data_IF_334078700877
#
_entry.id   IF_334078700877
#
_cell.length_a   1.000
_cell.length_b   1.000
_cell.length_c   1.000
_cell.angle_alpha   90.00
_cell.angle_beta   90.00
_cell.angle_gamma   90.00
#
_symmetry.space_group_name_H-M   'P 1'
#
loop_
_entity.id
_entity.type
_entity.pdbx_description
1 polymer ?
#
# COMPACT_ATOMS: atom_id res chain seq x y z
N UNK A 1 -41.00 12.02 14.94
CA UNK A 1 -40.56 12.21 13.31
C UNK A 1 -40.15 10.79 13.16
N UNK A 2 -40.88 10.32 11.83
CA UNK A 2 -40.85 8.88 11.62
C UNK A 2 -39.28 8.89 11.15
N UNK A 3 -38.89 8.15 11.47
CA UNK A 3 -37.52 7.26 10.84
C UNK A 3 -37.89 7.01 9.53
N UNK A 4 -37.87 7.50 8.33
CA UNK A 4 -37.86 7.12 7.00
C UNK A 4 -36.86 6.01 6.63
N UNK A 5 -37.31 4.96 6.25
CA UNK A 5 -36.62 3.88 5.81
C UNK A 5 -36.03 3.85 4.57
N UNK A 6 -34.54 4.20 4.96
CA UNK A 6 -33.11 4.36 3.72
C UNK A 6 -33.48 3.35 2.65
N UNK A 7 -33.74 2.05 2.67
CA UNK A 7 -33.56 0.56 2.30
C UNK A 7 -33.88 0.84 0.40
N UNK A 8 -34.69 1.81 0.20
CA UNK A 8 -35.74 2.00 -1.20
C UNK A 8 -35.21 3.17 -2.55
N UNK A 9 -35.21 3.88 -1.93
CA UNK A 9 -34.71 5.09 -2.75
C UNK A 9 -33.47 5.76 -3.20
N UNK A 10 -32.43 5.11 -2.26
CA UNK A 10 -30.82 5.44 -2.42
C UNK A 10 -30.36 4.70 -3.34
N UNK A 11 -30.73 3.70 -3.28
CA UNK A 11 -29.95 2.62 -3.41
C UNK A 11 -29.80 2.73 -5.53
N UNK A 12 -30.50 2.77 -6.00
CA UNK A 12 -31.27 2.96 -7.51
C UNK A 12 -30.55 4.11 -7.52
N UNK A 13 -30.46 4.96 -7.39
CA UNK A 13 -29.78 6.39 -7.10
C UNK A 13 -28.21 6.71 -7.23
N UNK A 14 -27.60 5.71 -6.75
CA UNK A 14 -25.99 5.59 -7.02
C UNK A 14 -25.21 5.34 -7.93
N UNK A 15 -25.81 4.28 -9.18
CA UNK A 15 -25.42 4.83 -10.63
C UNK A 15 -26.03 5.95 -11.27
N UNK A 16 -27.11 6.48 -10.97
CA UNK A 16 -27.31 7.67 -11.49
C UNK A 16 -26.98 8.52 -11.14
N UNK A 17 -26.67 8.87 -10.00
CA UNK A 17 -25.56 9.93 -9.84
C UNK A 17 -23.98 10.23 -10.28
N UNK A 18 -23.71 9.08 -10.43
CA UNK A 18 -22.24 8.68 -10.85
C UNK A 18 -21.96 8.60 -12.53
N UNK A 19 -23.55 8.46 -13.15
CA UNK A 19 -24.09 8.92 -15.15
C UNK A 19 -23.99 10.65 -14.77
N UNK A 20 -24.37 11.13 -14.15
CA UNK A 20 -24.44 12.72 -13.29
C UNK A 20 -23.21 13.70 -13.40
N UNK A 21 -22.37 13.18 -12.93
CA UNK A 21 -21.52 13.76 -12.17
C UNK A 21 -19.93 12.80 -11.59
N UNK A 22 -19.19 13.15 -11.47
CA UNK A 22 -18.13 12.69 -10.14
C UNK A 22 -18.21 12.90 -9.05
N UNK A 23 -18.62 11.55 -8.37
CA UNK A 23 -19.16 11.85 -7.27
C UNK A 23 -17.63 11.54 -6.10
N UNK A 24 -17.63 12.48 -5.08
CA UNK A 24 -16.93 12.12 -3.73
C UNK A 24 -16.66 11.60 -2.53
N UNK A 25 -15.93 10.06 -2.42
CA UNK A 25 -16.03 9.75 -0.92
C UNK A 25 -15.16 10.39 0.00
N UNK A 26 -15.27 9.91 1.21
CA UNK A 26 -14.48 9.78 2.10
C UNK A 26 -12.90 9.53 2.14
N UNK A 27 -12.48 9.84 3.28
CA UNK A 27 -10.54 9.91 3.22
C UNK A 27 -10.47 8.55 4.38
N UNK A 28 -9.60 8.34 4.84
CA UNK A 28 -9.08 7.00 5.73
C UNK A 28 -9.94 7.39 6.94
N UNK A 29 -10.68 6.24 7.45
CA UNK A 29 -11.02 6.18 8.83
C UNK A 29 -9.88 5.64 9.88
N UNK A 30 -9.18 5.00 9.37
CA UNK A 30 -8.02 4.22 10.50
C UNK A 30 -6.96 5.32 10.43
N UNK A 31 -6.11 5.42 9.69
CA UNK A 31 -5.41 6.35 9.73
C UNK A 31 -5.81 7.96 10.75
N UNK A 32 -7.39 7.95 10.05
CA UNK A 32 -7.26 9.60 10.71
C UNK A 32 -7.67 9.47 12.12
N UNK A 33 -8.35 7.86 12.63
CA UNK A 33 -8.35 7.77 14.02
C UNK A 33 -7.29 7.38 14.79
N UNK A 34 -5.91 7.31 14.44
CA UNK A 34 -4.76 7.24 14.95
C UNK A 34 -4.18 8.87 14.96
N UNK A 35 -4.54 10.04 14.09
CA UNK A 35 -4.50 11.39 14.27
C UNK A 35 -5.97 11.60 15.39
N UNK A 36 -6.24 11.27 15.87
CA UNK A 36 -6.95 11.86 16.27
C UNK A 36 -6.77 11.16 18.11
N UNK A 37 -5.84 10.13 18.38
CA UNK A 37 -5.31 9.67 19.21
C UNK A 37 -5.35 8.41 19.75
N UNK A 38 -6.21 7.97 18.57
CA UNK A 38 -6.16 6.32 19.00
C UNK A 38 -4.85 5.70 18.78
N UNK A 39 -4.72 4.82 20.14
CA UNK A 39 -2.89 4.08 19.78
C UNK A 39 -2.82 3.01 18.28
N UNK A 40 -1.89 2.83 17.68
CA UNK A 40 -1.45 2.35 16.32
C UNK A 40 -1.75 0.67 16.77
N UNK A 41 -1.42 0.42 17.74
CA UNK A 41 -1.68 -1.00 18.34
C UNK A 41 -3.17 -1.15 18.22
N UNK A 42 -4.31 -0.45 18.86
CA UNK A 42 -5.99 -0.82 18.63
C UNK A 42 -6.40 -1.35 17.32
N UNK A 43 -7.40 -2.18 17.63
CA UNK A 43 -7.91 -1.99 16.22
C UNK A 43 -8.84 -1.23 16.23
N UNK A 44 -9.16 -0.82 15.04
CA UNK A 44 -9.88 0.52 14.64
C UNK A 44 -11.74 0.10 14.36
N UNK A 45 -11.97 -0.87 13.88
CA UNK A 45 -13.20 -1.87 13.57
C UNK A 45 -13.72 -2.02 14.98
N UNK A 46 -13.21 -2.37 16.17
CA UNK A 46 -13.71 -2.54 17.57
C UNK A 46 -14.61 -0.63 18.47
N UNK A 47 -13.87 0.36 17.48
CA UNK A 47 -14.42 1.53 18.10
C UNK A 47 -15.63 1.75 17.77
N UNK A 48 -16.27 0.99 16.71
CA UNK A 48 -17.69 1.09 16.59
C UNK A 48 -18.53 0.70 17.80
N UNK A 49 -18.28 0.43 18.93
CA UNK A 49 -18.64 -0.45 20.18
C UNK A 49 -17.90 0.54 21.17
N UNK A 50 -16.34 0.41 21.01
CA UNK A 50 -15.98 1.08 22.32
C UNK A 50 -16.04 2.49 22.63
N UNK A 51 -15.71 3.33 21.40
CA UNK A 51 -16.05 4.46 21.21
C UNK A 51 -17.27 5.42 19.57
N UNK A 52 -17.72 5.05 19.86
CA UNK A 52 -18.94 5.18 18.68
C UNK A 52 -19.27 6.61 18.44
N UNK A 53 -19.16 7.39 19.38
CA UNK A 53 -19.14 9.14 19.33
C UNK A 53 -17.56 10.03 18.35
N UNK A 54 -16.79 9.18 18.92
CA UNK A 54 -15.61 9.67 17.91
C UNK A 54 -15.95 8.89 16.86
N UNK A 55 -16.21 7.90 16.10
CA UNK A 55 -16.34 7.17 14.60
C UNK A 55 -17.42 8.02 14.35
N UNK A 56 -18.70 8.47 14.68
CA UNK A 56 -19.63 9.41 14.39
C UNK A 56 -19.29 9.82 14.10
N UNK A 57 -18.33 11.17 14.81
CA UNK A 57 -17.92 12.23 14.56
C UNK A 57 -17.11 12.45 13.79
N UNK A 58 -16.10 11.77 13.33
CA UNK A 58 -15.17 11.30 12.20
C UNK A 58 -15.98 11.57 10.44
N UNK A 59 -17.33 10.66 10.54
CA UNK A 59 -18.46 10.53 9.43
C UNK A 59 -18.85 11.78 9.62
N UNK A 60 -19.40 12.60 10.49
CA UNK A 60 -19.86 14.17 10.26
C UNK A 60 -18.72 15.16 9.74
N UNK A 61 -17.23 14.68 10.11
CA UNK A 61 -15.91 15.72 9.40
C UNK A 61 -15.46 15.45 7.99
N UNK A 62 -15.90 14.27 7.77
CA UNK A 62 -15.84 13.95 6.05
C UNK A 62 -16.96 14.59 5.36
N UNK A 63 -18.25 14.32 5.92
CA UNK A 63 -19.18 14.97 4.80
C UNK A 63 -19.27 17.00 5.07
N UNK A 64 -18.74 17.56 6.38
CA UNK A 64 -18.71 18.95 6.35
C UNK A 64 -17.76 19.01 5.12
N UNK A 65 -16.20 18.25 5.45
CA UNK A 65 -15.51 18.75 3.77
C UNK A 65 -16.14 18.12 2.93
N UNK A 66 -17.45 17.60 2.50
CA UNK A 66 -17.65 18.01 0.80
C UNK A 66 -18.11 16.20 0.58
N UNK A 67 -17.48 15.21 1.55
CA UNK A 67 -18.42 13.56 0.74
C UNK A 67 -19.56 13.71 0.53
N UNK A 68 -19.44 13.19 -0.75
CA UNK A 68 -21.14 12.61 -1.00
C UNK A 68 -21.21 10.99 -1.10
N UNK A 69 -20.22 10.24 -1.17
CA UNK A 69 -20.36 8.64 -0.26
C UNK A 69 -19.35 8.72 1.03
N UNK A 70 -19.42 8.05 2.43
CA UNK A 70 -19.00 7.31 3.09
C UNK A 70 -18.95 6.18 3.31
N UNK A 71 -17.68 5.47 4.02
CA UNK A 71 -17.32 4.28 4.07
C UNK A 71 -17.66 3.94 5.49
N UNK A 72 -18.40 2.48 5.88
CA UNK A 72 -18.28 2.02 7.04
C UNK A 72 -16.76 1.81 7.82
N UNK A 73 -16.87 2.17 9.25
CA UNK A 73 -15.27 1.79 9.78
C UNK A 73 -15.58 -0.05 10.23
N UNK A 74 -15.44 -0.67 8.93
CA UNK A 74 -15.52 -2.25 9.06
C UNK A 74 -14.71 -3.00 8.05
N UNK A 75 -13.71 -2.12 7.51
CA UNK A 75 -12.27 -2.74 6.73
C UNK A 75 -12.35 -4.07 6.93
N UNK A 76 -11.76 -3.88 8.60
CA UNK A 76 -11.47 -5.76 9.16
C UNK A 76 -12.26 -5.97 9.80
N UNK A 77 -13.72 -5.93 9.88
CA UNK A 77 -14.44 -6.87 11.06
C UNK A 77 -14.80 -7.89 10.49
N UNK A 78 -14.11 -8.53 9.87
CA UNK A 78 -14.56 -10.13 9.80
C UNK A 78 -13.53 -11.00 10.71
N UNK A 79 -14.64 -12.34 10.27
CA UNK A 79 -14.02 -13.24 11.46
C UNK A 79 -12.64 -13.27 11.16
N UNK A 80 -12.10 -13.63 10.41
CA UNK A 80 -10.36 -14.21 10.64
C UNK A 80 -9.92 -13.03 11.10
N UNK A 81 -9.77 -11.89 10.45
CA UNK A 81 -9.15 -10.69 11.52
C UNK A 81 -9.67 -10.11 13.03
N UNK A 82 -10.98 -10.24 13.57
CA UNK A 82 -11.31 -10.38 14.68
C UNK A 82 -10.98 -11.35 16.01
N UNK A 83 -10.91 -12.61 15.12
CA UNK A 83 -9.81 -13.75 15.73
C UNK A 83 -8.49 -13.67 16.06
N UNK A 84 -7.43 -13.00 15.30
CA UNK A 84 -6.48 -12.38 15.91
C UNK A 84 -6.08 -11.39 17.15
N UNK A 85 -7.62 -10.64 17.27
CA UNK A 85 -7.95 -10.10 18.50
C UNK A 85 -9.03 -10.57 19.81
N UNK A 86 -9.10 -11.88 19.32
CA UNK A 86 -10.25 -12.65 20.55
C UNK A 86 -11.28 -12.05 20.16
N UNK A 87 -12.13 -11.25 19.00
CA UNK A 87 -13.69 -11.06 19.20
C UNK A 87 -14.04 -11.48 17.83
N UNK A 88 -13.80 -12.85 17.73
CA UNK A 88 -14.57 -13.33 16.41
C UNK A 88 -16.26 -13.82 16.47
N UNK A 89 -16.58 -13.65 17.34
CA UNK A 89 -18.05 -13.64 18.30
C UNK A 89 -18.99 -12.60 18.05
N UNK A 90 -18.01 -11.42 18.06
CA UNK A 90 -18.60 -9.86 17.95
C UNK A 90 -18.56 -9.46 16.26
N UNK A 91 -18.57 -9.82 15.61
CA UNK A 91 -18.48 -9.50 14.14
C UNK A 91 -19.81 -9.16 13.76
N UNK A 92 -20.82 -9.68 13.78
CA UNK A 92 -22.25 -8.94 13.34
C UNK A 92 -22.51 -7.82 14.03
N UNK A 93 -21.98 -7.78 15.64
CA UNK A 93 -22.49 -6.77 16.50
C UNK A 93 -21.45 -5.72 15.89
N UNK A 94 -20.03 -5.95 15.56
CA UNK A 94 -19.36 -4.81 15.12
C UNK A 94 -19.71 -4.28 13.62
N UNK A 95 -19.99 -4.43 12.98
CA UNK A 95 -20.55 -4.31 11.89
C UNK A 95 -21.72 -3.59 11.85
N UNK A 96 -22.80 -4.06 12.45
CA UNK A 96 -23.81 -3.58 12.40
C UNK A 96 -24.38 -2.69 12.97
N UNK A 97 -23.25 -2.04 13.99
CA UNK A 97 -22.79 -0.75 14.82
C UNK A 97 -22.32 0.12 14.10
N UNK A 98 -21.33 -0.50 13.04
CA UNK A 98 -20.47 0.63 12.26
C UNK A 98 -21.24 1.24 10.92
N UNK A 99 -22.24 0.60 10.33
CA UNK A 99 -22.84 0.46 9.41
C UNK A 99 -24.27 1.70 10.00
N UNK A 100 -24.66 1.36 11.41
CA UNK A 100 -25.51 2.12 12.22
C UNK A 100 -25.37 3.98 12.32
N UNK A 101 -24.10 3.92 12.87
CA UNK A 101 -22.85 4.90 13.02
C UNK A 101 -22.82 5.92 11.88
N UNK A 102 -22.70 5.37 10.92
CA UNK A 102 -22.29 5.66 9.66
C UNK A 102 -23.33 6.28 8.28
N UNK A 103 -25.02 5.48 8.85
CA UNK A 103 -26.07 5.55 8.50
C UNK A 103 -26.77 6.94 9.45
N UNK A 104 -26.36 6.89 10.98
CA UNK A 104 -26.93 7.91 10.97
C UNK A 104 -26.14 9.17 11.07
N UNK A 105 -25.04 9.47 10.89
CA UNK A 105 -24.06 10.46 9.73
C UNK A 105 -25.07 10.63 8.83
N UNK A 106 -24.58 10.51 7.71
CA UNK A 106 -25.12 10.38 6.52
C UNK A 106 -26.66 11.20 6.50
N UNK A 107 -27.53 10.48 7.42
CA UNK A 107 -28.93 10.89 7.10
C UNK A 107 -29.51 10.65 6.14
N UNK A 108 -30.64 11.38 4.83
CA UNK A 108 -31.04 10.65 3.86
C UNK A 108 -30.16 11.52 2.58
N UNK A 109 -28.54 12.21 2.73
CA UNK A 109 -28.30 12.92 1.46
C UNK A 109 -26.89 12.50 1.10
N UNK A 110 -26.75 11.48 2.03
CA UNK A 110 -25.12 10.86 1.59
C UNK A 110 -24.92 9.29 1.51
N UNK A 111 -24.66 8.61 0.96
CA UNK A 111 -24.37 7.29 0.52
C UNK A 111 -23.34 6.77 1.67
N UNK A 112 -23.93 5.33 1.77
CA UNK A 112 -23.04 5.04 3.26
C UNK A 112 -22.53 3.71 2.39
N UNK A 113 -21.24 3.14 1.98
CA UNK A 113 -20.77 1.88 1.82
C UNK A 113 -20.48 1.55 2.95
N UNK A 114 -20.63 0.22 2.69
CA UNK A 114 -20.10 -1.13 3.70
C UNK A 114 -19.01 -1.33 3.11
N UNK A 115 -18.04 -1.04 3.92
CA UNK A 115 -16.47 -1.17 3.69
C UNK A 115 -16.17 -2.85 3.76
N UNK A 116 -15.88 -3.15 3.27
CA UNK A 116 -15.38 -4.85 3.28
C UNK A 116 -13.92 -4.66 2.76
N UNK A 117 -12.54 -5.23 3.57
CA UNK A 117 -11.53 -5.47 3.39
C UNK A 117 -11.20 -7.36 2.80
N UNK A 118 -10.25 -7.72 2.65
CA UNK A 118 -9.47 -8.98 2.70
C UNK A 118 -9.47 -9.45 3.89
N UNK A 119 -10.15 -10.73 3.84
CA UNK A 119 -9.91 -11.53 4.88
C UNK A 119 -8.46 -11.97 5.88
N UNK A 120 -7.53 -11.52 5.13
CA UNK A 120 -6.07 -12.09 5.68
C UNK A 120 -5.85 -13.38 5.44
N UNK A 121 -6.57 -14.14 5.00
CA UNK A 121 -6.55 -15.36 4.29
C UNK A 121 -5.27 -15.32 3.10
N UNK A 122 -4.36 -16.47 3.24
CA UNK A 122 -3.33 -16.48 1.82
C UNK A 122 -4.42 -17.19 1.04
N UNK A 123 -4.03 -16.05 -0.47
CA UNK A 123 -4.35 -16.76 -1.54
C UNK A 123 -3.31 -16.66 -2.58
N UNK A 124 -3.58 -17.88 -3.69
CA UNK A 124 -4.64 -18.88 -3.47
C UNK A 124 -5.20 -19.88 -2.67
N UNK A 125 -5.97 -20.17 -2.21
CA UNK A 125 -6.34 -21.28 -1.25
C UNK A 125 -5.74 -22.82 -1.21
N UNK A 126 -4.71 -22.67 -1.05
CA UNK A 126 -4.11 -23.77 -0.79
C UNK A 126 -5.17 -25.33 -0.53
N UNK A 127 -4.99 -26.30 -1.24
CA UNK A 127 -6.20 -27.57 -1.21
C UNK A 127 -5.95 -27.88 0.39
N UNK A 128 -6.55 -27.58 1.14
CA UNK A 128 -6.97 -28.36 2.73
C UNK A 128 -6.52 -27.95 3.64
N UNK A 129 -6.05 -26.76 3.50
CA UNK A 129 -5.79 -25.36 4.86
C UNK A 129 -7.08 -24.69 5.06
N UNK A 130 -7.85 -24.20 4.24
CA UNK A 130 -8.91 -23.50 4.40
C UNK A 130 -10.05 -23.53 3.44
N UNK A 131 -11.30 -24.04 3.54
CA UNK A 131 -11.95 -24.25 2.41
C UNK A 131 -12.71 -22.63 1.81
N UNK A 132 -12.96 -22.64 0.41
CA UNK A 132 -13.71 -21.61 -0.11
C UNK A 132 -14.79 -21.17 0.97
N UNK A 133 -15.68 -22.06 0.82
CA UNK A 133 -16.38 -21.49 1.63
C UNK A 133 -16.52 -21.48 3.43
N UNK A 134 -15.07 -21.88 3.89
CA UNK A 134 -15.17 -20.85 5.16
C UNK A 134 -14.85 -19.17 4.83
N UNK A 135 -13.84 -18.92 4.43
CA UNK A 135 -13.49 -17.70 3.68
C UNK A 135 -15.46 -17.39 3.12
N UNK A 136 -16.14 -17.96 2.27
CA UNK A 136 -17.15 -17.08 1.48
C UNK A 136 -18.07 -16.89 3.19
N UNK A 137 -18.30 -17.60 3.79
CA UNK A 137 -19.07 -17.61 5.30
C UNK A 137 -18.31 -16.62 6.08
N UNK A 138 -17.23 -15.93 6.38
CA UNK A 138 -17.05 -14.95 6.68
C UNK A 138 -17.58 -13.24 5.95
N UNK A 139 -17.77 -13.72 4.77
CA UNK A 139 -18.58 -12.60 4.21
C UNK A 139 -19.36 -12.80 3.94
N UNK A 140 -20.42 -13.77 3.86
CA UNK A 140 -21.49 -13.57 4.34
C UNK A 140 -21.99 -13.05 5.55
N UNK A 141 -21.15 -13.21 6.67
CA UNK A 141 -21.42 -12.61 8.17
C UNK A 141 -21.13 -11.38 8.36
N UNK A 142 -20.24 -10.84 7.38
CA UNK A 142 -20.31 -9.62 7.43
C UNK A 142 -21.10 -8.78 6.96
N UNK A 143 -21.03 -8.75 5.51
CA UNK A 143 -21.95 -8.43 5.04
C UNK A 143 -23.41 -8.39 4.83
N UNK A 144 -24.19 -9.55 5.53
CA UNK A 144 -25.16 -9.74 6.12
C UNK A 144 -25.47 -8.41 7.13
N UNK A 145 -24.61 -8.48 8.19
CA UNK A 145 -24.98 -7.30 9.07
C UNK A 145 -24.74 -6.19 8.57
N UNK A 146 -24.01 -5.58 7.52
CA UNK A 146 -23.96 -4.32 7.03
C UNK A 146 -25.09 -4.10 6.07
N UNK A 147 -25.92 -4.69 5.97
CA UNK A 147 -27.30 -4.87 4.79
C UNK A 147 -28.33 -4.40 6.37
N UNK A 148 -27.53 -5.31 7.55
CA UNK A 148 -29.38 -4.92 8.17
C UNK A 148 -29.12 -3.68 8.84
N UNK A 149 -27.81 -3.09 8.85
CA UNK A 149 -27.43 -1.56 9.09
C UNK A 149 -27.61 -0.54 8.34
N UNK A 150 -28.23 -1.13 7.30
CA UNK A 150 -28.69 0.16 5.75
C UNK A 150 -28.00 0.79 5.37
N UNK A 151 -26.83 -0.43 4.81
CA UNK A 151 -25.67 0.38 4.08
C UNK A 151 -26.49 0.70 2.20
N UNK A 152 -26.20 1.66 1.60
CA UNK A 152 -27.02 1.29 0.69
C UNK A 152 -25.86 0.96 -0.72
N UNK A 153 -24.59 0.50 -0.69
CA UNK A 153 -23.93 -0.07 -1.70
C UNK A 153 -22.65 -0.87 -0.20
N UNK A 154 -22.23 -1.52 -1.06
CA UNK A 154 -20.48 -2.41 -0.97
C UNK A 154 -19.21 -1.73 -1.69
N UNK A 155 -18.14 -1.45 -0.88
CA UNK A 155 -17.23 -1.21 -1.02
C UNK A 155 -15.99 -2.64 -0.67
N UNK A 156 -15.64 -3.34 -1.67
CA UNK A 156 -14.66 -4.25 -1.53
C UNK A 156 -13.10 -3.77 -1.73
N UNK A 157 -12.49 -3.62 -0.73
CA UNK A 157 -12.06 -2.41 -1.05
C UNK A 157 -10.67 -3.10 -0.65
N UNK A 158 -8.92 -2.43 -1.07
CA UNK A 158 -7.52 -3.12 -0.74
C UNK A 158 -7.32 -4.87 -0.92
N UNK A 159 -8.14 -5.20 -1.70
CA UNK A 159 -8.14 -7.11 -2.30
C UNK A 159 -6.88 -6.56 -3.21
N UNK A 160 -5.74 -7.43 -2.71
CA UNK A 160 -4.32 -8.08 -3.68
C UNK A 160 -4.44 -9.48 -4.18
N UNK A 161 -5.47 -9.86 -3.86
CA UNK A 161 -5.81 -11.37 -5.04
C UNK A 161 -7.23 -11.34 -6.00
N UNK A 162 -6.59 -11.23 -6.86
CA UNK A 162 -8.17 -11.31 -7.70
C UNK A 162 -9.70 -12.13 -7.54
N UNK A 163 -9.19 -13.46 -7.04
CA UNK A 163 -9.64 -14.89 -6.70
C UNK A 163 -10.52 -14.52 -5.24
N UNK A 164 -10.08 -14.01 -4.47
CA UNK A 164 -10.34 -13.45 -2.92
C UNK A 164 -11.46 -12.15 -3.36
N UNK A 165 -10.95 -11.43 -4.08
CA UNK A 165 -12.01 -10.40 -4.67
C UNK A 165 -13.35 -10.72 -5.34
N UNK A 166 -13.09 -11.94 -6.41
CA UNK A 166 -14.26 -12.37 -7.23
C UNK A 166 -15.06 -12.90 -6.26
N UNK A 167 -14.73 -13.57 -5.25
CA UNK A 167 -15.10 -14.20 -4.28
C UNK A 167 -16.42 -13.31 -3.35
N UNK A 168 -15.81 -12.28 -2.51
CA UNK A 168 -16.54 -11.51 -1.76
C UNK A 168 -17.91 -11.09 -3.06
N UNK A 169 -17.47 -10.32 -4.13
CA UNK A 169 -18.57 -9.97 -5.42
C UNK A 169 -19.28 -11.02 -5.50
N UNK A 170 -18.84 -12.16 -5.74
CA UNK A 170 -20.37 -13.46 -5.62
C UNK A 170 -20.91 -13.53 -4.72
N UNK A 171 -20.19 -13.44 -3.36
CA UNK A 171 -20.74 -13.47 -2.11
C UNK A 171 -21.97 -12.31 -2.01
N UNK A 172 -21.47 -10.75 -2.34
CA UNK A 172 -21.81 -9.90 -2.26
C UNK A 172 -23.93 -10.16 -3.02
N UNK A 173 -23.39 -10.71 -4.41
CA UNK A 173 -24.44 -10.86 -5.18
C UNK A 173 -25.61 -11.91 -4.70
N UNK A 174 -25.31 -12.73 -4.31
CA UNK A 174 -25.75 -14.10 -3.81
C UNK A 174 -26.81 -13.10 -2.92
N UNK A 175 -26.24 -12.66 -1.69
CA UNK A 175 -27.32 -11.89 -0.60
C UNK A 175 -27.56 -11.26 -0.77
N UNK A 176 -27.84 -9.92 -1.53
CA UNK A 176 -28.00 -8.96 -2.34
C UNK A 176 -28.16 -8.53 -3.61
N UNK A 177 -28.64 -9.33 -4.71
CA UNK A 177 -28.60 -9.19 -6.17
C UNK A 177 -28.03 -7.63 -6.78
N UNK A 178 -29.40 -6.48 -6.14
CA UNK A 178 -29.16 -5.47 -6.64
C UNK A 178 -28.66 -4.56 -6.17
N UNK A 179 -27.56 -4.59 -5.30
CA UNK A 179 -27.25 -4.05 -4.21
C UNK A 179 -25.90 -3.60 -5.49
N UNK A 180 -25.32 -2.02 -5.60
CA UNK A 180 -23.85 -1.57 -6.26
C UNK A 180 -23.21 -2.35 -5.36
N UNK A 181 -22.07 -2.50 -5.99
CA UNK A 181 -20.86 -3.12 -5.79
C UNK A 181 -19.39 -2.32 -6.53
N UNK A 182 -18.80 -1.49 -5.86
CA UNK A 182 -17.53 -0.87 -5.68
C UNK A 182 -16.62 -1.88 -5.46
N UNK A 183 -15.88 -2.73 -6.58
CA UNK A 183 -14.45 -3.41 -6.23
C UNK A 183 -12.94 -2.79 -7.01
N UNK A 184 -12.27 -2.68 -5.60
CA UNK A 184 -11.25 -1.99 -6.21
C UNK A 184 -9.79 -3.13 -5.50
N UNK A 185 -8.87 -3.16 -6.10
CA UNK A 185 -7.73 -3.50 -5.55
C UNK A 185 -6.76 -2.48 -6.14
N UNK A 186 -5.25 -3.39 -4.68
CA UNK A 186 -4.34 -2.57 -4.87
C UNK A 186 -3.09 -2.91 -6.15
N UNK A 187 -3.00 -1.99 -6.68
CA UNK A 187 -1.92 -1.90 -7.42
C UNK A 187 -0.61 -1.34 -7.52
N UNK A 188 0.80 -1.56 -7.11
CA UNK A 188 1.88 -1.42 -6.35
C UNK A 188 2.79 -0.44 -7.41
N UNK A 189 3.01 -1.40 -8.47
CA UNK A 189 3.95 -0.84 -9.42
C UNK A 189 2.92 -1.21 -10.99
N UNK A 190 3.14 0.26 -12.21
CA UNK A 190 2.93 0.07 -13.66
C UNK A 190 1.28 -0.71 -13.33
N UNK A 191 0.41 -0.27 -12.64
CA UNK A 191 -0.51 -1.17 -13.24
C UNK A 191 -1.43 -2.36 -13.05
N UNK A 192 -0.04 -2.95 -12.21
CA UNK A 192 -0.26 -4.80 -11.91
C UNK A 192 -0.39 -4.58 -10.06
N UNK A 193 -0.96 -5.67 -10.16
CA UNK A 193 -0.58 -6.47 -8.79
C UNK A 193 0.34 -6.74 -8.33
N UNK A 194 0.90 -7.14 -6.87
CA UNK A 194 2.02 -7.69 -6.34
C UNK A 194 2.78 -8.95 -7.21
N UNK A 195 1.35 -9.62 -7.90
CA UNK A 195 1.73 -11.26 -8.14
C UNK A 195 1.70 -11.00 -9.70
N UNK A 196 1.55 -9.54 -10.17
CA UNK A 196 1.78 -9.46 -11.98
C UNK A 196 0.76 -9.59 -12.32
N UNK A 197 -0.65 -9.88 -12.17
CA UNK A 197 -2.19 -9.22 -13.19
C UNK A 197 -2.35 -8.17 -13.45
N UNK A 198 -2.25 -7.83 -14.97
CA UNK A 198 -2.65 -6.30 -15.12
C UNK A 198 -3.86 -6.17 -14.68
N UNK A 199 -4.16 -4.42 -14.27
CA UNK A 199 -5.35 -3.96 -14.47
C UNK A 199 -6.36 -3.78 -14.76
N UNK A 200 -6.39 -3.98 -16.19
CA UNK A 200 -7.11 -3.87 -17.44
C UNK A 200 -8.46 -5.71 -17.67
N UNK A 201 -6.97 -6.37 -16.82
CA UNK A 201 -7.64 -8.15 -16.85
C UNK A 201 -8.33 -8.25 -15.52
N UNK A 202 -8.14 -7.62 -14.17
CA UNK A 202 -8.34 -7.75 -12.94
C UNK A 202 -9.83 -6.95 -13.43
N UNK A 203 -10.15 -5.35 -13.45
CA UNK A 203 -11.10 -5.22 -13.85
C UNK A 203 -12.42 -5.75 -14.65
N UNK A 204 -11.69 -6.31 -15.77
CA UNK A 204 -12.72 -6.95 -16.36
C UNK A 204 -13.31 -8.29 -15.79
N UNK A 205 -12.92 -8.92 -15.08
CA UNK A 205 -13.11 -10.12 -14.39
C UNK A 205 -13.96 -9.64 -13.25
N UNK A 206 -13.60 -8.53 -12.84
CA UNK A 206 -14.72 -7.61 -12.30
C UNK A 206 -15.82 -7.22 -12.24
N UNK A 207 -15.62 -7.01 -13.21
CA UNK A 207 -16.89 -6.78 -14.24
C UNK A 207 -18.09 -7.86 -14.46
N UNK A 208 -17.05 -8.92 -15.46
CA UNK A 208 -17.91 -10.04 -15.26
C UNK A 208 -18.37 -10.56 -13.98
N UNK A 209 -18.37 -10.12 -12.90
CA UNK A 209 -18.80 -11.40 -11.66
C UNK A 209 -19.79 -10.19 -11.29
N UNK A 210 -19.73 -9.08 -11.50
CA UNK A 210 -21.16 -8.32 -11.57
C UNK A 210 -20.57 -6.87 -10.31
N UNK A 211 -19.26 -6.28 -10.60
CA UNK A 211 -19.04 -4.98 -10.22
C UNK A 211 -19.97 -3.64 -11.00
N UNK A 212 -20.42 -2.65 -10.14
CA UNK A 212 -20.77 -1.72 -10.60
C UNK A 212 -19.79 -0.64 -11.16
N UNK A 213 -18.58 -0.55 -10.07
CA UNK A 213 -17.21 0.53 -9.97
C UNK A 213 -16.26 -0.51 -10.00
N UNK A 214 -15.38 -0.25 -10.76
CA UNK A 214 -13.81 -1.17 -10.85
C UNK A 214 -13.10 0.02 -10.35
N UNK A 215 -11.63 -0.69 -9.71
CA UNK A 215 -10.93 0.97 -9.14
C UNK A 215 -9.88 0.67 -8.57
N UNK A 216 -9.26 1.24 -7.93
CA UNK A 216 -7.99 1.05 -7.11
C UNK A 216 -7.94 2.16 -6.21
N UNK A 217 -7.19 1.40 -4.16
CA UNK A 217 -7.15 2.12 -3.96
C UNK A 217 -5.53 1.88 -2.79
N UNK A 218 -5.16 2.73 -2.28
CA UNK A 218 -3.58 2.39 -1.68
C UNK A 218 -2.94 2.15 -3.28
N UNK A 219 -1.74 1.40 -2.42
CA UNK A 219 -0.88 1.30 -3.17
C UNK A 219 0.83 1.98 -2.84
N UNK A 220 1.45 2.35 -3.90
CA UNK A 220 2.75 2.79 -3.68
C UNK A 220 2.29 4.83 -3.88
N UNK A 221 2.02 4.75 -3.27
CA UNK A 221 1.21 6.71 -3.92
C UNK A 221 0.83 6.48 -5.21
N UNK A 222 0.40 8.19 -5.09
CA UNK A 222 -0.21 8.51 -6.21
C UNK A 222 0.31 8.30 -7.77
N UNK A 223 1.46 7.95 -8.01
CA UNK A 223 1.96 7.26 -9.56
C UNK A 223 1.41 6.32 -9.58
N UNK A 224 1.61 5.31 -8.95
CA UNK A 224 1.50 3.98 -8.83
C UNK A 224 -0.15 3.67 -9.42
N UNK A 225 -1.21 4.51 -8.42
CA UNK A 225 -2.09 4.37 -9.31
C UNK A 225 -2.43 5.08 -10.70
N UNK A 226 -1.86 6.46 -10.70
CA UNK A 226 -2.18 6.93 -11.84
C UNK A 226 -1.92 6.09 -13.23
N UNK A 227 -0.83 5.05 -12.82
CA UNK A 227 -0.78 4.20 -13.72
C UNK A 227 -1.49 2.77 -13.51
N UNK A 228 -2.52 2.30 -12.61
CA UNK A 228 -3.50 1.67 -12.34
C UNK A 228 -4.62 2.42 -12.82
N UNK A 229 -5.14 3.53 -13.02
CA UNK A 229 -6.14 4.16 -13.51
C UNK A 229 -5.83 4.49 -15.07
N UNK A 230 -4.93 4.69 -15.53
CA UNK A 230 -4.20 4.58 -17.10
C UNK A 230 -4.80 3.09 -17.45
N UNK A 231 -4.61 2.30 -17.03
CA UNK A 231 -4.79 0.54 -17.45
C UNK A 231 -6.32 0.59 -17.00
N UNK A 232 -6.78 0.92 -16.23
CA UNK A 232 -8.79 0.76 -16.10
C UNK A 232 -9.23 1.83 -16.78
N UNK A 233 -8.03 2.89 -17.62
CA UNK A 233 -9.34 3.71 -17.73
C UNK A 233 -9.70 2.75 -19.36
N UNK A 234 -9.11 1.92 -20.22
CA UNK A 234 -9.90 1.39 -21.00
C UNK A 234 -10.96 0.52 -20.78
N UNK A 235 -11.77 0.69 -19.89
CA UNK A 235 -12.84 0.11 -19.60
C UNK A 235 -14.22 1.04 -19.58
N UNK A 236 -13.62 2.37 -19.32
CA UNK A 236 -14.27 3.39 -18.79
C UNK A 236 -15.53 4.11 -19.48
N UNK A 237 -15.61 3.20 -20.98
CA UNK A 237 -16.86 3.26 -21.48
C UNK A 237 -17.49 1.92 -21.44
N UNK A 238 -17.46 1.01 -20.60
CA UNK A 238 -18.11 0.00 -20.04
C UNK A 238 -18.65 -0.25 -18.81
N UNK A 239 -17.84 0.51 -17.43
CA UNK A 239 -18.39 0.45 -16.63
C UNK A 239 -17.65 1.92 -15.59
N UNK A 240 -17.93 2.01 -14.69
CA UNK A 240 -17.63 3.09 -13.91
C UNK A 240 -16.10 2.75 -13.27
N UNK A 241 -15.47 3.72 -13.25
CA UNK A 241 -13.69 3.52 -12.40
C UNK A 241 -14.10 4.59 -11.08
N UNK A 242 -13.14 3.78 -10.48
CA UNK A 242 -12.87 4.62 -8.96
C UNK A 242 -11.31 4.40 -8.86
N UNK A 243 -11.06 5.95 -7.99
CA UNK A 243 -9.82 5.75 -7.39
C UNK A 243 -9.61 6.54 -6.08
N UNK A 244 -8.69 6.00 -4.92
CA UNK A 244 -8.70 6.17 -3.95
C UNK A 244 -7.46 6.42 -3.36
N UNK A 245 -6.19 7.05 -3.46
CA UNK A 245 -5.06 7.47 -3.24
C UNK A 245 -4.75 7.43 -1.68
N UNK A 246 -3.44 6.90 -1.98
CA UNK A 246 -2.97 7.27 -0.47
C UNK A 246 -2.18 8.57 -0.41
N UNK A 247 -2.15 10.20 0.79
CA UNK A 247 -1.42 10.56 0.74
C UNK A 247 -0.08 10.32 1.31
N UNK A 248 0.42 9.56 0.11
CA UNK A 248 2.03 8.86 0.17
C UNK A 248 2.60 7.63 0.97
N UNK A 249 3.97 7.30 1.17
CA UNK A 249 4.16 6.38 1.58
C UNK A 249 3.78 6.44 3.47
N UNK A 250 3.43 5.76 4.28
CA UNK A 250 3.72 6.26 6.28
C UNK A 250 5.10 5.98 6.09
N UNK A 251 5.75 7.17 6.80
CA UNK A 251 6.55 7.39 7.89
C UNK A 251 6.27 7.69 9.25
N UNK A 252 7.31 6.61 9.77
CA UNK A 252 6.64 6.74 11.46
C UNK A 252 8.33 7.77 11.87
N UNK A 253 7.58 8.91 12.28
CA UNK A 253 8.19 10.19 12.61
C UNK A 253 7.69 9.78 13.99
N UNK A 254 8.98 9.00 15.21
CA UNK A 254 9.14 9.10 16.43
C UNK A 254 7.88 8.21 16.57
N UNK A 255 6.79 8.00 17.30
CA UNK A 255 5.64 7.26 17.77
C UNK A 255 4.34 7.77 16.75
N UNK A 256 4.14 8.10 15.64
CA UNK A 256 3.56 8.58 14.63
C UNK A 256 3.07 8.40 13.28
N UNK A 257 2.59 7.99 12.96
CA UNK A 257 2.35 7.46 11.36
C UNK A 257 2.39 9.11 10.68
N UNK A 258 3.00 8.87 9.91
CA UNK A 258 3.03 10.44 9.31
C UNK A 258 2.56 10.55 7.22
N UNK A 259 1.94 11.24 6.83
CA UNK A 259 1.99 11.24 5.44
C UNK A 259 1.82 12.44 5.00
N UNK A 260 3.36 12.46 4.40
CA UNK A 260 4.04 13.39 3.90
C UNK A 260 3.50 14.20 2.57
N UNK A 261 2.44 13.87 1.95
CA UNK A 261 1.81 14.02 0.69
C UNK A 261 0.59 15.49 0.80
N UNK A 262 0.99 16.57 0.48
CA UNK A 262 0.05 18.03 0.58
C UNK A 262 -1.33 17.65 -0.04
N UNK A 263 -2.25 18.13 0.56
CA UNK A 263 -3.83 17.73 -0.22
C UNK A 263 -3.59 18.64 -1.33
N UNK A 264 -3.37 20.00 -1.37
CA UNK A 264 -3.32 20.87 -2.86
C UNK A 264 -2.64 19.50 -3.84
N UNK A 265 -1.48 19.20 -3.65
CA UNK A 265 -0.58 18.23 -4.58
C UNK A 265 -1.94 16.97 -5.16
N UNK A 266 -1.87 15.95 -4.17
CA UNK A 266 -3.03 14.96 -4.63
C UNK A 266 -4.36 15.70 -5.24
N UNK A 267 -4.57 16.83 -4.83
CA UNK A 267 -6.15 17.30 -6.18
C UNK A 267 -5.59 17.50 -6.92
N UNK A 268 -4.34 18.09 -7.32
CA UNK A 268 -4.40 17.91 -9.11
C UNK A 268 -4.18 16.51 -9.44
N UNK A 269 -3.18 15.98 -9.16
CA UNK A 269 -3.90 14.36 -9.42
C UNK A 269 -4.93 13.65 -9.32
N UNK A 270 -5.48 14.23 -8.81
CA UNK A 270 -7.12 13.42 -8.83
C UNK A 270 -7.65 14.03 -9.70
N UNK A 271 -7.58 15.25 -10.46
CA UNK A 271 -7.78 16.25 -11.55
C UNK A 271 -7.53 15.21 -12.57
N UNK A 272 -6.29 14.34 -12.63
CA UNK A 272 -5.84 14.12 -13.32
C UNK A 272 -6.62 12.58 -13.66
N UNK A 273 -6.69 12.16 -12.64
CA UNK A 273 -7.47 10.54 -12.50
C UNK A 273 -9.09 10.82 -13.15
N UNK A 274 -9.93 11.96 -13.10
CA UNK A 274 -11.04 12.38 -13.61
C UNK A 274 -10.93 12.13 -14.93
N UNK A 275 -9.86 13.32 -15.45
CA UNK A 275 -9.91 13.59 -16.94
C UNK A 275 -9.78 11.63 -17.64
N UNK A 276 -9.09 11.00 -17.13
CA UNK A 276 -8.93 9.86 -17.37
C UNK A 276 -10.35 9.07 -17.64
N UNK A 277 -11.56 8.95 -16.74
CA UNK A 277 -12.89 8.62 -16.67
C UNK A 277 -13.13 8.34 -15.17
N UNK A 278 -12.41 8.10 -14.34
CA UNK A 278 -12.50 8.17 -12.98
C UNK A 278 -14.02 9.01 -12.64
N UNK A 279 -14.76 8.60 -12.29
CA UNK A 279 -15.82 8.88 -11.47
C UNK A 279 -16.34 9.01 -10.09
N UNK A 280 -15.81 7.78 -9.14
CA UNK A 280 -15.85 7.64 -7.76
C UNK A 280 -14.42 8.00 -7.50
N UNK A 281 -14.26 9.80 -6.55
CA UNK A 281 -13.04 10.02 -6.32
C UNK A 281 -13.20 9.22 -4.34
N UNK A 282 -12.16 9.39 -4.22
CA UNK A 282 -11.78 9.03 -2.51
C UNK A 282 -10.55 9.30 -2.09
N UNK A 283 -10.11 9.46 -0.70
CA UNK A 283 -8.91 9.20 -0.05
C UNK A 283 -8.95 7.35 0.64
N UNK A 284 -7.31 7.04 0.79
CA UNK A 284 -7.08 5.88 1.30
C UNK A 284 -6.22 6.71 2.72
N UNK A 285 -5.32 5.98 2.99
CA UNK A 285 -4.20 6.03 3.71
C UNK A 285 -3.33 7.28 3.84
N UNK A 286 -3.67 8.42 5.33
CA UNK A 286 -3.01 9.42 5.56
C UNK A 286 -4.01 10.80 4.61
N UNK A 287 -4.87 10.40 3.95
CA UNK A 287 -5.96 11.23 3.89
C UNK A 287 -7.07 11.39 4.89
N UNK A 288 -7.31 13.41 4.91
CA UNK A 288 -7.71 13.50 6.29
C UNK A 288 -9.38 14.79 5.35
N UNK A 289 -10.21 14.89 6.16
CA UNK A 289 -10.98 16.16 5.65
C UNK A 289 -10.12 17.08 4.80
N UNK A 290 -9.05 17.84 4.80
CA UNK A 290 -8.54 18.59 4.93
C UNK A 290 -8.39 18.14 2.78
N UNK A 291 -7.98 16.81 2.72
CA UNK A 291 -7.91 16.28 1.80
C UNK A 291 -9.05 16.44 0.58
N UNK A 292 -10.19 16.12 1.09
CA UNK A 292 -11.42 15.64 0.60
C UNK A 292 -12.13 17.42 0.35
N UNK A 293 -11.97 18.39 1.41
CA UNK A 293 -11.83 20.02 0.54
C UNK A 293 -11.03 20.65 -0.01
N UNK A 294 -9.91 19.70 -0.31
CA UNK A 294 -9.17 20.62 -1.45
C UNK A 294 -10.14 19.61 -3.01
N UNK A 295 -9.98 19.09 -3.13
CA UNK A 295 -10.57 17.23 -3.89
C UNK A 295 -12.13 18.17 -4.37
N UNK A 296 -12.96 18.39 -3.55
CA UNK A 296 -13.97 18.98 -4.21
C UNK A 296 -13.39 20.23 -5.11
N UNK A 297 -13.02 21.18 -4.73
CA UNK A 297 -12.74 22.09 -5.96
C UNK A 297 -12.35 21.73 -7.29
N UNK A 298 -11.84 20.75 -7.27
CA UNK A 298 -11.58 20.10 -8.96
C UNK A 298 -12.30 19.34 -9.08
N UNK A 299 -13.64 18.68 -8.90
CA UNK A 299 -14.28 17.76 -9.48
C UNK A 299 -15.36 18.83 -9.85
N UNK A 300 -15.46 19.99 -10.56
CA UNK A 300 -16.35 20.89 -10.81
C UNK A 300 -16.50 20.59 -12.75
N UNK A 301 -15.90 19.55 -13.30
CA UNK A 301 -15.56 19.56 -14.15
C UNK A 301 -16.61 18.76 -14.98
N UNK A 302 -17.35 19.50 -15.81
CA UNK A 302 -18.90 18.87 -16.89
C UNK A 302 -18.18 18.96 -17.95
N UNK A 303 -18.72 17.54 -18.21
CA UNK A 303 -18.22 16.70 -19.41
C UNK A 303 -18.07 17.59 -20.38
N UNK A 304 -16.02 17.33 -21.01
CA UNK A 304 -15.76 17.39 -21.93
C UNK A 304 -15.93 16.48 -23.00
N UNK A 305 -16.14 16.20 -24.16
CA UNK A 305 -15.71 15.56 -25.25
C UNK A 305 -14.74 15.32 -25.75
N UNK A 306 -14.42 14.01 -25.28
CA UNK A 306 -13.23 12.85 -25.54
C UNK A 306 -12.35 14.04 -26.48
N UNK A 307 -11.37 14.43 -26.66
CA UNK A 307 -10.25 14.37 -27.84
C UNK A 307 -9.61 13.14 -27.90
N UNK A 308 -10.03 12.19 -29.09
CA UNK A 308 -9.25 10.90 -29.27
C UNK A 308 -7.93 11.38 -29.50
N UNK A 309 -7.29 10.68 -28.73
CA UNK A 309 -5.54 10.20 -29.17
C UNK A 309 -5.06 8.83 -29.14
N UNK A 310 -5.38 9.39 -30.67
CA UNK A 310 -4.41 8.13 -31.29
C UNK A 310 -3.67 7.55 -30.87
N UNK A 311 -2.62 6.59 -30.20
CA UNK A 311 -1.05 6.40 -30.13
C UNK A 311 -1.43 4.95 -30.40
N UNK A 312 -0.82 4.78 -31.51
CA UNK A 312 -0.41 3.22 -31.71
C UNK A 312 1.15 2.74 -30.80
N UNK A 313 0.53 1.60 -30.47
CA UNK A 313 1.50 1.04 -29.26
C UNK A 313 2.12 0.00 -30.30
N UNK A 314 3.46 0.30 -30.57
CA UNK A 314 4.31 -0.70 -31.58
C UNK A 314 4.54 -1.85 -29.87
N UNK A 315 4.30 -2.87 -29.84
CA UNK A 315 5.13 -4.10 -29.03
C UNK A 315 7.02 -4.01 -29.66
N UNK A 316 7.84 -3.14 -28.85
CA UNK A 316 8.85 -3.61 -28.14
C UNK A 316 9.06 -4.92 -27.40
N UNK A 317 9.07 -6.15 -27.87
CA UNK A 317 9.89 -7.10 -27.52
C UNK A 317 11.48 -6.96 -28.05
N UNK A 318 11.84 -7.14 -26.97
CA UNK A 318 13.52 -7.47 -26.51
C UNK A 318 14.36 -6.81 -25.83
N UNK A 319 14.20 -8.31 -24.85
CA UNK A 319 15.22 -7.63 -23.76
C UNK A 319 16.61 -8.80 -24.10
N UNK A 320 17.82 -8.29 -24.05
CA UNK A 320 18.99 -8.89 -24.81
C UNK A 320 19.15 -10.33 -23.40
N UNK A 321 19.40 -11.28 -24.10
CA UNK A 321 19.52 -12.12 -23.15
C UNK A 321 21.05 -12.13 -22.84
N UNK A 322 21.02 -11.71 -20.98
CA UNK A 322 21.95 -11.85 -20.20
C UNK A 322 23.12 -12.40 -20.70
N UNK A 323 24.22 -12.11 -20.85
CA UNK A 323 26.05 -12.42 -20.74
C UNK A 323 25.96 -13.08 -19.50
N UNK A 324 26.49 -13.84 -20.36
CA UNK A 324 26.99 -15.24 -18.54
C UNK A 324 28.12 -14.03 -17.83
N UNK A 325 27.86 -13.67 -16.48
CA UNK A 325 28.73 -13.16 -15.21
C UNK A 325 29.83 -14.49 -15.04
N UNK A 326 30.83 -13.91 -15.20
CA UNK A 326 31.97 -14.64 -15.12
C UNK A 326 32.75 -14.88 -13.17
N UNK A 327 31.62 -13.65 -12.73
CA UNK A 327 32.06 -13.49 -11.42
C UNK A 327 31.20 -14.43 -10.46
N UNK A 328 31.54 -15.48 -9.62
CA UNK A 328 30.13 -15.88 -9.05
C UNK A 328 29.37 -15.08 -8.50
N UNK A 329 28.07 -14.96 -8.57
CA UNK A 329 26.84 -14.61 -7.99
C UNK A 329 26.70 -15.54 -7.35
N UNK A 330 26.71 -14.81 -6.02
CA UNK A 330 26.20 -16.38 -4.48
C UNK A 330 26.20 -15.29 -3.39
N UNK A 331 25.67 -16.04 -2.59
CA UNK A 331 24.89 -15.08 -1.37
C UNK A 331 26.13 -15.61 -0.41
N UNK A 332 26.84 -14.85 0.59
CA UNK A 332 27.30 -14.91 1.35
C UNK A 332 26.85 -16.14 2.51
N UNK A 333 25.71 -16.43 2.35
CA UNK A 333 25.05 -17.49 3.11
C UNK A 333 25.27 -18.87 2.69
N UNK A 334 25.09 -19.08 1.35
CA UNK A 334 25.45 -19.91 0.31
C UNK A 334 26.93 -20.33 0.52
N UNK A 335 28.03 -19.20 0.48
CA UNK A 335 29.28 -19.79 0.76
C UNK A 335 30.01 -20.56 1.91
N UNK A 336 29.18 -19.59 3.30
CA UNK A 336 29.61 -20.39 4.73
C UNK A 336 29.49 -22.04 5.03
N UNK A 337 30.05 -22.26 5.47
CA UNK A 337 30.64 -23.54 5.93
C UNK A 337 29.94 -24.23 6.90
N UNK A 338 29.13 -25.10 7.01
CA UNK A 338 27.89 -25.80 8.06
C UNK A 338 29.12 -26.58 8.77
N UNK A 339 30.49 -26.66 8.97
CA UNK A 339 31.00 -27.82 9.89
C UNK A 339 31.60 -26.95 10.72
N UNK A 340 31.99 -25.71 10.95
CA UNK A 340 31.98 -24.98 11.69
C UNK A 340 31.32 -23.06 11.92
N UNK A 341 32.40 -22.69 13.35
CA UNK A 341 31.42 -21.03 12.85
C UNK A 341 32.09 -20.41 12.37
N UNK A 342 31.26 -19.30 11.39
CA UNK A 342 32.19 -18.58 10.54
C UNK A 342 32.57 -17.32 11.67
N UNK A 343 33.61 -17.53 10.59
CA UNK A 343 34.83 -16.30 10.81
C UNK A 343 34.49 -15.11 9.85
N UNK A 344 34.33 -13.97 10.63
CA UNK A 344 33.40 -12.66 10.06
C UNK A 344 35.08 -12.14 10.58
N UNK A 345 35.95 -11.00 9.92
CA UNK A 345 36.55 -10.13 10.22
C UNK A 345 36.70 -8.78 10.20
N UNK A 346 36.53 -7.76 10.37
CA UNK A 346 36.33 -6.48 10.82
C UNK A 346 37.33 -5.49 10.10
N UNK A 347 37.22 -4.89 9.07
CA UNK A 347 38.67 -3.97 8.57
C UNK A 347 37.79 -2.80 8.30
N UNK A 348 38.70 -1.95 8.97
CA UNK A 348 38.83 -0.40 9.19
C UNK A 348 38.85 0.15 7.76
N UNK A 349 38.04 0.97 7.11
CA UNK A 349 39.02 1.49 5.61
C UNK A 349 39.85 2.58 5.94
N UNK A 350 40.93 2.91 5.42
CA UNK A 350 41.62 4.05 5.33
C UNK A 350 40.93 5.39 5.63
N UNK A 351 41.68 6.08 5.89
CA UNK A 351 41.46 7.18 6.14
C UNK A 351 42.19 8.17 5.14
N UNK A 352 42.18 8.00 3.91
CA UNK A 352 43.40 8.51 2.92
C UNK A 352 43.22 7.28 1.73
N UNK A 353 43.39 7.55 0.48
CA UNK A 353 43.37 7.21 -1.02
C UNK A 353 44.00 5.86 -1.13
N UNK A 354 45.11 5.56 -0.55
CA UNK A 354 45.71 4.77 -0.31
C UNK A 354 45.67 3.69 -0.12
N UNK A 355 44.58 2.43 -0.92
CA UNK A 355 44.05 0.99 -0.19
C UNK A 355 44.90 0.12 -0.39
N UNK A 356 46.07 0.14 -0.32
CA UNK A 356 47.13 -1.18 -1.08
C UNK A 356 47.04 -2.49 0.50
N UNK A 357 47.95 -1.34 1.63
CA UNK A 357 47.74 -2.02 2.90
C UNK A 357 46.68 -2.87 3.24
N UNK A 358 45.26 -2.42 2.78
CA UNK A 358 44.28 -3.02 3.23
C UNK A 358 43.70 -4.65 2.06
N UNK A 359 44.35 -3.95 0.69
CA UNK A 359 44.53 -5.43 -0.56
C UNK A 359 45.29 -6.44 0.44
N UNK A 360 46.33 -5.89 0.85
CA UNK A 360 47.46 -7.10 1.41
C UNK A 360 46.63 -7.46 3.08
N UNK A 361 46.28 -6.95 3.78
CA UNK A 361 45.52 -7.18 4.54
C UNK A 361 44.26 -8.47 4.22
N UNK A 362 43.69 -8.40 3.11
CA UNK A 362 42.31 -8.69 2.92
C UNK A 362 42.89 -9.81 1.96
N UNK A 363 43.97 -10.21 1.50
CA UNK A 363 44.89 -11.50 1.19
C UNK A 363 45.15 -12.01 2.17
N UNK A 364 46.08 -11.73 3.12
CA UNK A 364 46.54 -12.56 4.32
C UNK A 364 45.17 -13.14 4.81
N UNK A 365 44.07 -12.37 4.94
CA UNK A 365 42.65 -12.80 5.96
C UNK A 365 41.66 -14.07 4.94
N UNK A 366 41.92 -13.78 3.63
CA UNK A 366 41.38 -14.90 2.82
C UNK A 366 42.37 -15.76 2.92
N UNK A 367 43.54 -15.99 2.68
CA UNK A 367 44.92 -17.18 2.98
C UNK A 367 44.55 -17.67 3.83
N UNK A 368 44.45 -17.11 5.32
CA UNK A 368 44.31 -17.37 6.70
C UNK A 368 43.28 -18.38 7.01
N UNK A 369 42.03 -18.44 5.84
CA UNK A 369 40.71 -18.93 5.75
C UNK A 369 39.53 -18.39 6.71
N UNK A 370 39.19 -17.11 6.54
CA UNK A 370 38.51 -16.16 6.71
C UNK A 370 36.82 -16.52 5.94
N UNK A 371 35.88 -16.38 6.34
CA UNK A 371 34.79 -16.16 5.54
C UNK A 371 34.33 -15.27 5.12
N UNK A 372 34.34 -14.39 5.69
CA UNK A 372 34.26 -13.12 4.83
C UNK A 372 34.91 -11.86 6.24
N UNK A 373 35.10 -10.82 5.10
CA UNK A 373 35.61 -9.80 5.41
C UNK A 373 34.25 -8.64 5.45
N UNK A 374 34.12 -8.26 6.71
CA UNK A 374 32.99 -6.96 7.10
C UNK A 374 33.95 -5.52 6.91
N UNK A 375 32.79 -4.62 6.40
CA UNK A 375 33.93 -2.99 6.35
C UNK A 375 32.79 -2.13 7.28
N UNK A 376 33.44 -1.67 8.16
CA UNK A 376 32.89 -1.06 9.32
C UNK A 376 32.67 0.27 8.34
N UNK A 377 31.32 1.20 8.25
CA UNK A 377 31.24 2.66 7.95
C UNK A 377 31.66 3.82 8.93
N UNK A 378 32.73 4.51 8.83
CA UNK A 378 32.53 5.62 9.60
C UNK A 378 32.92 5.55 10.92
N UNK A 379 33.89 4.21 11.49
CA UNK A 379 34.08 4.17 12.81
C UNK A 379 34.45 5.54 13.44
N UNK A 380 33.28 5.08 15.41
CA UNK A 380 33.94 6.79 15.59
C UNK A 380 33.50 7.87 14.87
N UNK A 381 32.43 7.84 14.35
CA UNK A 381 32.18 9.21 13.60
C UNK A 381 33.51 9.84 12.72
N UNK A 382 34.44 8.81 12.29
CA UNK A 382 35.66 9.23 11.62
C UNK A 382 35.82 9.25 9.80
N UNK A 383 35.79 10.47 9.20
CA UNK A 383 36.03 9.95 7.83
C UNK A 383 37.04 9.07 7.20
N UNK A 384 36.82 8.81 6.30
CA UNK A 384 37.56 7.38 5.84
C UNK A 384 36.68 7.19 4.41
N UNK A 385 37.66 6.29 3.85
CA UNK A 385 37.16 5.98 2.16
C UNK A 385 36.09 5.34 2.20
N UNK A 386 35.31 5.48 1.03
CA UNK A 386 34.08 4.39 0.83
C UNK A 386 34.02 3.17 0.97
N UNK A 387 33.17 2.88 1.56
CA UNK A 387 33.13 1.10 1.40
C UNK A 387 32.12 0.27 0.45
N UNK A 388 31.93 0.79 -0.40
CA UNK A 388 31.25 0.37 -1.83
C UNK A 388 32.50 -0.50 -2.69
N UNK A 389 32.87 1.09 -3.01
CA UNK A 389 34.43 0.86 -3.78
C UNK A 389 35.39 -0.13 -3.13
N UNK A 390 35.38 -0.12 -1.93
CA UNK A 390 36.57 -1.14 -1.23
C UNK A 390 36.25 -2.00 -1.17
N UNK A 391 35.14 -2.72 -0.63
CA UNK A 391 34.53 -4.23 -0.65
C UNK A 391 34.31 -4.61 -2.49
N UNK A 392 34.23 -4.05 -3.34
CA UNK A 392 34.19 -4.29 -4.48
C UNK A 392 35.54 -4.79 -4.92
N UNK A 393 36.72 -3.65 -4.75
CA UNK A 393 37.77 -4.00 -4.79
C UNK A 393 38.59 -5.35 -3.89
N UNK A 394 38.54 -5.23 -2.39
CA UNK A 394 38.44 -7.04 -1.72
C UNK A 394 38.15 -7.95 -2.74
N UNK A 395 36.87 -8.25 -3.04
CA UNK A 395 36.09 -8.83 -3.58
C UNK A 395 36.83 -9.16 -5.10
N UNK A 396 37.44 -8.83 -6.12
CA UNK A 396 38.11 -8.46 -7.25
C UNK A 396 39.66 -9.47 -6.72
N UNK A 397 40.39 -8.62 -6.19
CA UNK A 397 41.91 -9.27 -5.42
C UNK A 397 41.16 -10.88 -4.85
N UNK A 398 40.79 -10.48 -4.10
CA UNK A 398 40.91 -11.92 -3.28
C UNK A 398 40.14 -13.12 -3.35
N UNK A 399 38.47 -12.93 -4.29
CA UNK A 399 37.03 -13.44 -3.70
C UNK A 399 36.66 -13.78 -2.98
N UNK A 400 37.30 -13.39 -2.06
CA UNK A 400 36.84 -13.30 -0.45
C UNK A 400 35.25 -12.64 -0.63
N UNK A 401 34.25 -13.40 0.37
CA UNK A 401 32.67 -12.33 0.03
C UNK A 401 33.19 -11.61 1.23
N UNK A 402 32.43 -10.05 0.85
CA UNK A 402 32.26 -8.69 1.94
C UNK A 402 31.26 -8.69 2.30
N UNK A 403 30.83 -7.86 3.52
CA UNK A 403 30.48 -7.42 4.17
C UNK A 403 29.63 -5.93 3.95
N UNK A 404 29.11 -5.18 3.36
CA UNK A 404 29.43 -3.90 3.36
C UNK A 404 28.21 -3.03 4.33
N UNK A 405 28.82 -2.55 5.61
CA UNK A 405 28.10 -1.99 6.38
C UNK A 405 27.28 -0.35 5.83
N UNK A 406 26.19 -0.58 5.73
CA UNK A 406 25.62 0.88 5.77
C UNK A 406 24.83 1.51 6.58
N UNK A 407 25.07 2.85 6.58
CA UNK A 407 24.83 3.66 8.12
C UNK A 407 23.60 4.74 6.86
N UNK A 408 22.39 3.97 7.83
CA UNK A 408 21.06 4.58 7.57
C UNK A 408 21.09 5.71 7.96
N UNK A 409 21.69 6.81 8.71
CA UNK A 409 21.11 7.83 9.75
C UNK A 409 21.58 9.24 8.05
N UNK A 410 23.39 8.83 7.84
CA UNK A 410 23.61 9.83 7.18
C UNK A 410 23.12 9.98 5.46
N UNK A 411 22.00 9.47 5.21
CA UNK A 411 21.13 9.43 3.85
C UNK A 411 20.07 8.97 4.14
N UNK A 412 19.01 10.01 2.80
CA UNK A 412 17.61 9.83 2.77
C UNK A 412 17.86 8.72 1.73
N UNK A 413 16.35 8.17 1.50
CA UNK A 413 15.75 6.85 1.50
C UNK A 413 16.68 6.98 0.11
N UNK A 414 16.42 7.76 -1.11
CA UNK A 414 16.96 7.36 -2.19
C UNK A 414 18.73 7.33 -2.27
N UNK A 415 18.98 8.01 -2.02
CA UNK A 415 20.05 7.75 -1.35
C UNK A 415 20.66 6.20 -1.05
N UNK A 416 20.12 5.97 0.01
CA UNK A 416 20.00 4.40 0.82
C UNK A 416 19.98 3.38 -0.66
N UNK A 417 18.84 3.37 -1.29
CA UNK A 417 17.98 2.78 -2.20
C UNK A 417 19.40 2.92 -3.40
N UNK A 418 19.89 3.95 -3.87
CA UNK A 418 20.59 4.29 -5.17
C UNK A 418 21.96 3.32 -4.59
N UNK A 419 22.36 3.40 -3.34
CA UNK A 419 23.61 2.76 -2.74
C UNK A 419 23.22 1.07 -2.87
N UNK A 420 22.33 0.59 -2.08
CA UNK A 420 21.89 -0.61 -2.20
C UNK A 420 21.98 -1.33 -3.57
N UNK A 421 21.60 -0.31 -4.45
CA UNK A 421 21.43 -0.82 -5.82
C UNK A 421 22.87 -0.76 -6.77
N UNK A 422 23.67 0.07 -6.76
CA UNK A 422 25.19 0.22 -6.56
C UNK A 422 25.94 -1.26 -5.98
N UNK A 423 25.75 -1.72 -4.95
CA UNK A 423 25.96 -2.85 -4.66
C UNK A 423 25.89 -4.19 -5.14
N UNK A 424 24.27 -4.04 -5.50
CA UNK A 424 23.90 -5.02 -6.44
C UNK A 424 24.28 -5.43 -7.96
N UNK A 425 24.75 -3.98 -8.39
CA UNK A 425 25.17 -3.97 -9.92
C UNK A 425 26.71 -4.47 -9.75
N UNK A 426 27.42 -4.03 -8.65
CA UNK A 426 28.85 -4.86 -8.42
C UNK A 426 28.75 -6.08 -7.55
N UNK A 427 27.67 -6.77 -7.97
CA UNK A 427 27.41 -8.10 -7.17
C UNK A 427 27.86 -8.52 -5.49
N UNK A 428 27.71 -7.25 -5.03
CA UNK A 428 27.39 -6.93 -3.46
C UNK A 428 26.39 -7.73 -2.71
N UNK A 429 26.26 -8.48 -2.39
CA UNK A 429 24.78 -8.79 -1.78
C UNK A 429 24.78 -8.80 -0.29
N UNK A 430 25.94 -9.18 0.87
CA UNK A 430 25.65 -9.17 1.83
C UNK A 430 26.01 -7.68 2.44
N UNK A 431 24.47 -7.06 3.07
CA UNK A 431 24.96 -5.83 3.71
C UNK A 431 24.43 -5.59 4.86
N UNK A 432 25.12 -5.13 5.88
CA UNK A 432 25.00 -4.74 7.42
C UNK A 432 23.86 -3.69 7.54
N UNK A 433 23.00 -3.32 7.76
CA UNK A 433 22.12 -2.00 8.08
C UNK A 433 22.95 -1.87 9.18
N UNK A 434 23.56 -0.41 10.00
CA UNK A 434 23.69 0.19 10.83
C UNK A 434 23.34 1.48 11.11
N UNK A 435 22.58 2.16 12.16
CA UNK A 435 22.12 3.14 12.44
C UNK A 435 23.40 4.39 12.77
N UNK A 436 24.45 3.94 12.60
CA UNK A 436 25.54 4.91 12.36
C UNK A 436 26.52 5.30 13.83
N UNK A 437 27.26 5.93 14.28
CA UNK A 437 28.06 6.79 15.13
C UNK A 437 27.08 8.13 15.42
N UNK A 438 26.88 8.58 16.71
CA UNK A 438 26.00 10.08 16.76
C UNK A 438 27.17 11.45 16.22
N UNK A 439 26.63 11.94 15.62
CA UNK A 439 27.11 13.01 14.61
C UNK A 439 28.08 13.73 15.41
N UNK A 440 27.14 14.41 16.84
CA UNK A 440 28.22 15.00 17.57
C UNK A 440 29.02 14.83 18.37
N UNK A 441 29.66 13.56 18.19
CA UNK A 441 31.19 13.04 18.09
C UNK A 441 32.16 13.29 17.68
N UNK A 442 31.55 13.54 16.33
CA UNK A 442 32.77 13.85 15.73
C UNK A 442 33.27 15.63 15.40
N UNK A 443 34.77 15.49 15.09
CA UNK A 443 35.50 16.84 14.85
C UNK A 443 35.41 17.25 13.36
N UNK A 444 34.90 17.13 12.88
CA UNK A 444 34.70 17.30 11.16
C UNK A 444 33.31 18.31 11.03
N UNK A 445 34.09 19.47 10.56
CA UNK A 445 32.58 20.48 10.39
C UNK A 445 31.54 20.52 9.51
N UNK A 446 30.36 20.44 9.73
CA UNK A 446 29.31 20.53 9.10
C UNK A 446 28.66 19.17 8.58
N UNK A 447 29.08 18.42 10.12
CA UNK A 447 28.25 16.82 9.80
C UNK A 447 27.07 16.81 10.94
N UNK A 448 26.82 17.69 11.69
CA UNK A 448 25.72 17.90 12.66
C UNK A 448 24.39 18.38 12.16
#
# INVERSE_FOLDING_TARGET
>A
MSEGDRNGPMKDKFVEHLNEKVMLGDGALGTYLFEKGVDLEENTDLLNISDPDLVYSIHEEYIRAGSELIETNTFGANRFKMLKVGREQRVREINLKGAELACRAAGNEIFVAGSVGPTGVNFPLENGKIESGTVQNAFVEQMTALLEGGVDLFILETFTHLDELLLAIETAKRIAPDIPIVAQMVYPFHGRTAIGLDALDCGRASVAAGAAVVGTNCGRGVKAMLSAVERLSYLKDEVFLSAFPNAGFPEIVEHRMVYSTPPAYMAEKVAEMVKSGVRLIGGCCGTTPAHIHEFRKYLHIKRHKAIQFVTSVEKSSDLPEGRKDSIGRGGMIESLRSDRIPVLVEVDPPKHLDIEGVLTGARALADAGADAITLAEHPLAVLRSDNLSLAHRIREETGIQTVLHLTCRDRNILGLQAQIMGAHVLGLEAILAVTGDPATSTDQPGVS
#
